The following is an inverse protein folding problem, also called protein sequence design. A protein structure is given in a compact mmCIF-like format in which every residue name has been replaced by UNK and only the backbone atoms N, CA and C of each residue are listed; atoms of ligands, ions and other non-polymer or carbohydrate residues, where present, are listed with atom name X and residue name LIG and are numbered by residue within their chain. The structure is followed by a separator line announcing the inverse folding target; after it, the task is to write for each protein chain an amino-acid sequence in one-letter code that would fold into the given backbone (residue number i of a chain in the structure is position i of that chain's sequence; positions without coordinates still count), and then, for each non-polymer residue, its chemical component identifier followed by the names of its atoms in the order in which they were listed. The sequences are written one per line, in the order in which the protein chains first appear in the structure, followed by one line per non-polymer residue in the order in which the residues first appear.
data_IF_003606543079
#
_entry.id   IF_003606543079
#
_cell.length_a   1.000
_cell.length_b   1.000
_cell.length_c   1.000
_cell.angle_alpha   90.00
_cell.angle_beta   90.00
_cell.angle_gamma   90.00
#
_symmetry.space_group_name_H-M   'P 1'
#
loop_
_entity.id
_entity.type
_entity.pdbx_description
1 polymer ?
#
# COMPACT_ATOMS: atom_id res chain seq x y z
N UNK A 1 -6.85 -12.47 5.70
CA UNK A 1 -8.26 -12.54 4.90
C UNK A 1 -7.69 -12.57 3.80
N UNK A 2 -9.25 -11.66 2.82
CA UNK A 2 -8.74 -11.77 1.47
C UNK A 2 -8.19 -10.15 0.76
N UNK A 3 -7.86 -10.01 2.10
CA UNK A 3 -6.66 -8.50 1.45
C UNK A 3 -5.76 -8.05 1.35
N UNK A 4 -5.21 -6.94 1.05
CA UNK A 4 -3.60 -6.87 0.55
C UNK A 4 -3.05 -6.87 2.50
N UNK A 5 -2.14 -7.72 2.68
CA UNK A 5 -1.26 -7.79 4.19
C UNK A 5 -0.25 -7.04 4.11
N UNK A 6 0.63 -6.75 3.34
CA UNK A 6 1.93 -5.72 3.36
C UNK A 6 2.12 -5.47 1.94
N UNK A 7 3.18 -4.33 1.64
CA UNK A 7 3.85 -3.84 0.89
C UNK A 7 5.29 -3.92 1.06
N UNK A 8 6.22 -4.59 0.14
CA UNK A 8 7.40 -4.15 0.86
C UNK A 8 8.73 -3.94 -0.70
N UNK A 9 9.60 -3.11 -0.61
CA UNK A 9 10.66 -3.31 -1.58
C UNK A 9 11.65 -3.96 -1.66
N UNK A 10 11.24 -4.93 -2.74
CA UNK A 10 12.44 -6.17 -2.55
C UNK A 10 13.89 -5.56 -3.12
N UNK A 11 14.83 -6.84 -2.76
CA UNK A 11 16.34 -5.82 -3.66
C UNK A 11 16.06 -6.28 -5.00
N UNK A 12 17.09 -5.84 -5.39
CA UNK A 12 17.47 -5.73 -6.80
C UNK A 12 17.71 -7.43 -7.47
N UNK A 13 17.82 -7.94 -6.80
CA UNK A 13 18.33 -9.58 -7.30
C UNK A 13 16.92 -10.16 -7.10
N UNK A 14 15.70 -9.64 -6.37
CA UNK A 14 14.61 -10.21 -6.57
C UNK A 14 13.89 -10.64 -8.20
N UNK A 15 13.45 -11.84 -8.06
CA UNK A 15 12.44 -11.94 -9.69
C UNK A 15 10.92 -11.08 -9.64
N UNK A 16 10.98 -10.95 -10.79
CA UNK A 16 9.45 -9.87 -11.33
C UNK A 16 8.77 -11.03 -11.70
N UNK A 17 7.78 -11.22 -11.07
CA UNK A 17 6.66 -12.01 -11.18
C UNK A 17 4.90 -11.16 -11.23
N UNK A 18 4.54 -11.90 -12.56
CA UNK A 18 3.54 -11.65 -13.02
C UNK A 18 2.50 -11.96 -11.88
N UNK A 19 1.15 -10.53 -11.91
CA UNK A 19 0.27 -10.80 -10.80
C UNK A 19 -0.53 -12.57 -10.97
N UNK A 20 -1.44 -13.11 -9.71
CA UNK A 20 -1.18 -14.39 -9.92
C UNK A 20 -2.99 -14.27 -10.07
N UNK A 21 -3.57 -13.45 -9.47
CA UNK A 21 -4.90 -13.27 -8.73
C UNK A 21 -5.83 -12.01 -9.10
N UNK A 22 -6.77 -11.81 -9.17
CA UNK A 22 -7.32 -10.42 -9.32
C UNK A 22 -7.04 -9.20 -8.31
N UNK A 23 -6.82 -9.50 -7.21
CA UNK A 23 -6.46 -8.62 -6.63
C UNK A 23 -4.61 -8.31 -6.26
N UNK A 24 -4.06 -8.78 -6.97
CA UNK A 24 -2.81 -8.42 -7.09
C UNK A 24 -2.62 -7.74 -8.41
N UNK A 25 -3.26 -8.00 -9.77
CA UNK A 25 -3.21 -7.59 -10.91
C UNK A 25 -3.76 -5.96 -10.14
N UNK A 26 -5.33 -5.96 -9.62
CA UNK A 26 -5.32 -4.39 -9.29
C UNK A 26 -4.47 -3.81 -8.36
N UNK A 27 -3.78 -3.87 -7.57
CA UNK A 27 -2.86 -3.75 -6.81
C UNK A 27 -1.48 -3.28 -7.68
N UNK A 28 -1.06 -4.03 -8.68
CA UNK A 28 -0.06 -3.36 -9.66
C UNK A 28 -0.40 -2.73 -10.44
N UNK A 29 -1.68 -1.79 -10.89
CA UNK A 29 -2.43 -1.24 -11.82
C UNK A 29 -2.83 0.20 -10.78
N UNK A 30 -3.06 0.06 -9.70
CA UNK A 30 -3.11 1.23 -8.44
C UNK A 30 -2.00 1.84 -8.51
N UNK A 31 -0.92 1.25 -8.31
CA UNK A 31 0.41 1.64 -8.02
C UNK A 31 1.11 2.03 -8.91
N UNK A 32 1.00 1.67 -9.93
CA UNK A 32 1.21 2.52 -10.72
C UNK A 32 0.65 3.79 -11.69
N UNK A 33 -0.61 3.69 -11.08
CA UNK A 33 -1.51 5.12 -11.22
C UNK A 33 -0.92 5.84 -10.42
N UNK A 34 -0.50 5.32 -8.94
CA UNK A 34 -0.18 6.74 -8.09
C UNK A 34 1.71 6.84 -8.35
N UNK A 35 2.27 6.15 -8.81
CA UNK A 35 3.40 6.60 -9.57
C UNK A 35 3.66 7.55 -9.98
N UNK A 36 2.62 7.72 -11.09
CA UNK A 36 2.47 8.37 -12.09
C UNK A 36 1.74 10.02 -11.74
N UNK A 37 0.57 9.80 -11.04
CA UNK A 37 0.30 10.75 -10.28
C UNK A 37 0.35 10.61 -8.26
N UNK A 38 0.80 11.24 -8.15
CA UNK A 38 0.97 11.17 -6.34
C UNK A 38 -0.71 11.42 -5.33
N UNK A 39 -1.20 11.80 -6.60
CA UNK A 39 -2.59 12.59 -5.56
C UNK A 39 -3.43 11.19 -6.57
N UNK A 40 -3.55 10.63 -6.63
CA UNK A 40 -4.23 9.51 -7.13
C UNK A 40 -4.25 8.47 -6.03
N UNK A 41 -5.71 8.35 -5.73
CA UNK A 41 -5.82 7.69 -4.41
C UNK A 41 -6.79 6.13 -4.76
N UNK A 42 -6.10 5.29 -3.61
CA UNK A 42 -6.00 3.07 -3.63
C UNK A 42 -7.85 3.03 -3.15
N UNK A 43 -7.85 2.25 -3.64
CA UNK A 43 -9.51 1.53 -3.11
C UNK A 43 -8.89 0.27 -3.03
N UNK A 44 -8.15 -0.12 -2.32
CA UNK A 44 -7.40 -1.74 -2.60
C UNK A 44 -7.81 -1.75 -0.76
N UNK A 45 -8.88 -3.14 -1.20
CA UNK A 45 -9.14 -3.80 0.17
C UNK A 45 -7.88 -4.18 1.10
N UNK A 46 -7.49 -3.33 2.31
CA UNK A 46 -6.07 -3.78 2.90
C UNK A 46 -6.78 -4.51 4.46
N UNK A 47 -6.57 -5.57 4.26
CA UNK A 47 -6.43 -6.37 5.26
C UNK A 47 -4.93 -5.68 6.84
N UNK A 48 -5.24 -4.83 7.65
CA UNK A 48 -4.21 -4.82 8.07
C UNK A 48 -4.39 -5.51 9.68
N UNK A 49 -3.21 -6.39 9.89
CA UNK A 49 -2.94 -7.21 11.21
C UNK A 49 -2.32 -6.45 11.92
N UNK A 50 -2.22 -6.23 13.01
CA UNK A 50 -1.57 -5.47 14.07
C UNK A 50 -1.95 -4.90 15.11
N UNK A 51 -1.15 -4.92 16.76
CA UNK A 51 -1.86 -4.42 17.62
C UNK A 51 -2.50 -3.39 17.67
N UNK A 52 -3.45 -2.52 18.38
CA UNK A 52 -4.49 -1.59 18.94
C UNK A 52 -3.35 -0.01 18.73
N UNK A 53 -1.93 0.06 19.20
CA UNK A 53 -1.09 0.72 18.84
C UNK A 53 -0.68 0.87 17.49
N UNK A 54 -0.41 -0.06 16.69
CA UNK A 54 -0.03 -0.37 15.58
C UNK A 54 -1.38 0.78 14.72
N UNK A 55 -2.80 0.15 14.49
CA UNK A 55 -3.74 0.35 14.17
C UNK A 55 -3.81 1.66 14.50
N UNK A 56 -3.52 2.40 15.40
CA UNK A 56 -3.68 3.96 15.91
C UNK A 56 -2.98 4.86 14.81
N UNK A 57 -1.78 4.47 15.14
CA UNK A 57 -0.33 4.70 14.28
C UNK A 57 -1.38 4.27 12.30
N UNK A 58 -1.47 3.89 12.15
CA UNK A 58 -1.41 3.80 11.04
C UNK A 58 -2.71 4.74 10.67
N UNK A 59 -4.15 4.87 11.31
CA UNK A 59 -5.19 5.17 10.81
C UNK A 59 -4.75 6.79 11.24
N UNK A 60 -3.65 7.56 11.55
CA UNK A 60 -3.59 8.53 12.01
C UNK A 60 -2.46 9.17 10.35
N UNK A 61 -1.77 8.10 10.34
CA UNK A 61 -0.61 7.79 8.94
C UNK A 61 -1.96 8.02 7.62
N UNK A 62 -2.59 7.09 7.60
CA UNK A 62 -3.97 7.35 6.57
C UNK A 62 -4.35 9.48 6.18
N UNK A 63 -4.13 9.81 6.88
CA UNK A 63 -4.67 11.60 7.28
C UNK A 63 -3.53 12.47 6.82
N UNK A 64 -2.09 12.14 6.24
CA UNK A 64 -1.26 12.90 5.71
C UNK A 64 -1.51 12.96 4.49
N UNK A 65 -1.15 14.25 4.01
CA UNK A 65 -2.20 14.66 2.25
C UNK A 65 -0.78 14.00 1.60
N UNK A 66 -0.60 13.62 -0.11
CA UNK A 66 0.69 13.66 -0.46
C UNK A 66 1.53 14.92 -0.57
N UNK A 67 2.41 14.54 -0.50
CA UNK A 67 3.52 15.37 -0.26
C UNK A 67 3.93 16.09 0.94
N UNK A 68 2.96 15.94 1.83
CA UNK A 68 3.13 16.84 3.46
C UNK A 68 4.00 15.51 4.24
N UNK A 69 4.46 16.36 5.45
CA UNK A 69 5.40 15.62 6.79
C UNK A 69 4.75 15.51 7.89
N UNK A 70 4.63 14.57 9.13
CA UNK A 70 4.44 14.94 9.77
C UNK A 70 5.66 14.20 11.22
N UNK A 71 5.91 15.02 12.27
CA UNK A 71 6.85 14.65 13.20
C UNK A 71 6.12 13.69 14.01
N UNK A 72 6.83 12.73 14.52
CA UNK A 72 7.01 11.68 15.56
C UNK A 72 6.71 11.94 16.71
#
# INVERSE_FOLDING_TARGET
GEGLCGIDFLGPQADERAPRDPLSAQVVAQVYHYLKDPAWSFTLPVDMQGTAFQQRVWARLRRVPSGDTRSY
#
